data_IF_083580060911
#
_entry.id   IF_083580060911
#
_cell.length_a   1.000
_cell.length_b   1.000
_cell.length_c   1.000
_cell.angle_alpha   90.00
_cell.angle_beta   90.00
_cell.angle_gamma   90.00
#
_symmetry.space_group_name_H-M   'P 1'
#
loop_
_entity.id
_entity.type
_entity.pdbx_description
1 polymer ?
#
# COMPACT_ATOMS: atom_id res chain seq x y z
N UNK A 1 -0.58 16.15 -1.37
CA UNK A 1 -0.17 14.80 -0.67
C UNK A 1 -0.66 13.77 -1.42
N UNK A 2 0.10 13.07 -2.36
CA UNK A 2 -0.47 11.61 -2.94
C UNK A 2 0.57 10.73 -3.05
N UNK A 3 0.47 9.35 -3.15
CA UNK A 3 1.09 8.49 -2.74
C UNK A 3 1.58 8.02 -1.35
N UNK A 4 0.44 8.38 -0.60
CA UNK A 4 0.71 8.20 0.61
C UNK A 4 1.24 6.30 1.10
N UNK A 5 2.23 5.82 1.11
CA UNK A 5 2.63 4.52 2.03
C UNK A 5 2.84 4.40 3.44
N UNK A 6 2.57 2.99 3.99
CA UNK A 6 1.73 2.38 3.21
C UNK A 6 0.43 2.40 3.16
N UNK A 7 -0.47 2.10 1.80
CA UNK A 7 -1.70 2.98 1.76
C UNK A 7 -2.71 2.06 3.02
N UNK A 8 -3.94 2.56 2.21
CA UNK A 8 -4.90 2.13 3.71
C UNK A 8 -5.70 1.09 3.45
N UNK A 9 -5.66 0.27 2.06
CA UNK A 9 -6.07 -0.81 1.66
C UNK A 9 -5.23 -2.10 2.60
N UNK A 10 -3.79 -1.90 3.32
CA UNK A 10 -3.47 -2.72 4.07
C UNK A 10 -2.92 -2.39 5.39
N UNK A 11 -3.90 -1.59 5.65
CA UNK A 11 -3.72 -1.13 7.18
C UNK A 11 -2.33 0.16 7.48
N UNK A 12 -2.34 0.61 6.21
CA UNK A 12 -1.23 1.98 6.74
C UNK A 12 -2.24 3.03 7.66
N UNK A 13 -1.51 3.87 8.20
CA UNK A 13 -1.84 4.96 9.06
C UNK A 13 -2.85 5.63 8.57
N UNK A 14 -3.18 5.74 7.11
CA UNK A 14 -4.21 6.99 6.73
C UNK A 14 -5.48 6.03 6.98
N UNK A 15 -5.29 4.56 6.69
CA UNK A 15 -6.99 3.70 7.23
C UNK A 15 -7.47 4.39 8.57
N UNK A 16 -6.37 4.65 9.55
CA UNK A 16 -7.10 5.13 11.06
C UNK A 16 -7.34 6.43 11.26
N UNK A 17 -7.59 7.51 9.84
CA UNK A 17 -7.63 8.55 10.12
C UNK A 17 -9.44 8.75 10.23
N UNK A 18 -9.53 9.18 11.23
CA UNK A 18 -10.83 9.95 11.43
C UNK A 18 -11.28 11.17 10.91
N UNK A 19 -12.72 11.58 10.61
CA UNK A 19 -13.36 13.28 10.61
C UNK A 19 -13.34 13.28 11.95
N UNK A 20 -12.55 14.75 11.80
CA UNK A 20 -12.36 15.58 12.89
C UNK A 20 -10.98 15.62 13.37
N UNK A 21 -9.94 14.21 13.13
CA UNK A 21 -8.79 14.54 13.70
C UNK A 21 -8.22 15.73 12.89
N UNK A 22 -6.92 16.36 14.09
CA UNK A 22 -5.94 17.28 13.64
C UNK A 22 -4.83 16.44 12.42
N UNK A 23 -4.69 17.04 11.55
CA UNK A 23 -3.45 16.86 10.45
C UNK A 23 -2.54 18.38 10.22
N UNK A 24 -1.15 18.26 10.67
CA UNK A 24 0.17 18.98 10.43
C UNK A 24 0.47 17.96 9.17
N UNK A 25 0.67 19.61 8.17
CA UNK A 25 1.40 19.36 7.10
C UNK A 25 2.56 20.55 7.35
N UNK A 26 3.81 19.97 7.01
CA UNK A 26 4.58 21.06 6.74
C UNK A 26 5.53 20.84 5.84
N UNK A 27 5.78 21.29 4.47
CA UNK A 27 5.97 20.86 3.41
C UNK A 27 8.28 20.93 3.48
N UNK A 28 8.32 22.27 4.17
CA UNK A 28 9.87 23.16 4.56
C UNK A 28 10.46 21.62 4.90
N UNK A 29 9.72 21.19 6.43
CA UNK A 29 10.31 20.29 7.18
C UNK A 29 9.90 18.89 6.50
N UNK A 30 9.52 18.69 5.27
CA UNK A 30 8.99 17.27 4.73
C UNK A 30 8.06 16.08 6.26
N UNK A 31 7.30 17.07 6.88
CA UNK A 31 6.43 16.66 7.71
C UNK A 31 5.04 16.30 7.42
N UNK A 32 4.34 15.15 7.10
CA UNK A 32 3.10 15.06 7.63
C UNK A 32 2.33 13.97 8.28
N UNK A 33 2.09 14.48 9.51
CA UNK A 33 1.50 14.03 11.23
C UNK A 33 0.18 13.87 11.10
N UNK A 34 -0.21 13.04 11.82
CA UNK A 34 -1.61 12.58 12.19
C UNK A 34 -1.77 12.85 13.84
N UNK A 35 -2.18 14.01 14.46
CA UNK A 35 -2.19 14.56 15.57
C UNK A 35 -3.09 13.64 16.17
N UNK A 36 -3.08 12.38 16.49
CA UNK A 36 -3.32 11.56 17.23
C UNK A 36 -2.44 10.66 18.34
N UNK A 37 -3.15 10.83 19.56
CA UNK A 37 -1.88 9.63 20.43
C UNK A 37 -1.77 8.47 19.70
N UNK A 38 -1.06 7.80 20.37
CA UNK A 38 -0.40 6.29 20.06
C UNK A 38 -1.22 5.39 20.27
N UNK A 39 -1.83 5.74 21.50
CA UNK A 39 -2.71 4.80 22.28
C UNK A 39 -3.83 4.60 21.69
N UNK A 40 -4.57 6.01 21.00
CA UNK A 40 -5.76 5.68 20.19
C UNK A 40 -5.67 5.20 18.83
N UNK A 41 -4.24 5.79 17.79
CA UNK A 41 -4.27 4.01 16.91
C UNK A 41 -3.91 3.17 16.90
N UNK A 42 -3.49 2.78 18.53
CA UNK A 42 -3.50 1.20 18.82
C UNK A 42 -4.76 0.32 18.76
N UNK A 43 -5.55 1.44 19.26
CA UNK A 43 -7.07 0.99 19.85
C UNK A 43 -7.75 0.95 18.33
N UNK A 44 -7.39 2.16 17.35
CA UNK A 44 -8.26 2.09 15.84
C UNK A 44 -7.85 0.49 15.58
N UNK A 45 -6.10 0.86 15.16
CA UNK A 45 -6.31 -0.96 14.81
C UNK A 45 -6.42 -2.16 15.12
N UNK A 46 -6.65 -2.02 16.29
CA UNK A 46 -7.54 -3.24 16.79
C UNK A 46 -8.72 -3.58 16.15
N UNK A 47 -9.52 -2.74 15.36
CA UNK A 47 -11.01 -2.63 15.17
C UNK A 47 -11.20 -2.08 13.59
N UNK A 48 -9.52 -2.37 13.28
CA UNK A 48 -9.34 -1.94 11.59
C UNK A 48 -9.70 -3.70 10.84
N UNK A 49 -10.35 -3.31 9.87
CA UNK A 49 -10.40 -4.49 8.69
C UNK A 49 -10.11 -3.93 7.28
N UNK A 50 -9.68 -5.00 7.04
CA UNK A 50 -9.18 -4.77 5.23
C UNK A 50 -10.63 -4.52 4.55
N UNK A 51 -10.54 -3.82 3.58
CA UNK A 51 -11.28 -3.75 2.64
C UNK A 51 -11.62 -5.48 2.07
N UNK A 52 -12.72 -5.45 1.20
CA UNK A 52 -13.07 -6.78 0.66
C UNK A 52 -12.52 -7.22 -0.76
N UNK A 53 -11.80 -7.54 -1.14
CA UNK A 53 -11.51 -7.29 -2.92
C UNK A 53 -12.76 -7.36 -3.50
N UNK A 54 -12.88 -7.09 -4.40
CA UNK A 54 -13.72 -6.84 -5.41
C UNK A 54 -14.19 -8.77 -6.80
N UNK A 55 -12.84 -8.90 -6.56
CA UNK A 55 -12.87 -10.19 -7.26
C UNK A 55 -11.58 -10.95 -6.74
N UNK A 56 -11.67 -12.28 -6.63
CA UNK A 56 -10.92 -12.55 -5.72
C UNK A 56 -9.30 -13.68 -6.85
N UNK A 57 -9.95 -13.40 -7.96
CA UNK A 57 -9.39 -14.44 -9.23
C UNK A 57 -9.33 -13.14 -10.40
N UNK A 58 -8.72 -14.26 -11.40
CA UNK A 58 -8.04 -14.28 -12.34
C UNK A 58 -7.40 -12.53 -12.50
N UNK A 59 -7.01 -11.59 -13.82
CA UNK A 59 -5.84 -10.35 -13.47
C UNK A 59 -6.27 -9.42 -12.17
N UNK A 60 -7.45 -9.50 -11.82
CA UNK A 60 -7.30 -8.56 -10.37
C UNK A 60 -7.08 -9.18 -9.07
N UNK A 61 -7.30 -10.77 -9.34
CA UNK A 61 -6.77 -11.25 -7.77
C UNK A 61 -5.03 -11.56 -7.84
N UNK A 62 -4.33 -11.67 -9.07
CA UNK A 62 -3.12 -11.71 -9.35
C UNK A 62 -2.48 -9.94 -9.22
N UNK A 63 -2.89 -9.10 -9.55
CA UNK A 63 -2.61 -7.54 -9.48
C UNK A 63 -2.99 -7.18 -7.82
N UNK A 64 -3.92 -7.62 -7.20
CA UNK A 64 -4.12 -7.71 -5.72
C UNK A 64 -3.12 -8.13 -4.50
N UNK A 65 -2.54 -9.16 -5.04
CA UNK A 65 -2.23 -10.33 -4.21
C UNK A 65 -0.56 -10.16 -4.70
N UNK A 66 -0.02 -9.46 -5.62
CA UNK A 66 1.18 -9.44 -5.87
C UNK A 66 1.87 -7.86 -6.25
N UNK A 67 0.90 -6.72 -6.13
CA UNK A 67 1.07 -5.30 -6.16
C UNK A 67 2.27 -5.10 -4.91
N UNK A 68 3.07 -3.93 -5.34
CA UNK A 68 4.15 -3.24 -4.49
C UNK A 68 3.47 -1.98 -4.38
N UNK A 69 4.17 -1.33 -3.16
CA UNK A 69 3.70 0.00 -2.60
C UNK A 69 3.91 1.16 -3.37
N UNK A 70 3.43 2.17 -3.36
CA UNK A 70 4.19 3.19 -4.24
C UNK A 70 5.45 4.06 -4.03
N UNK A 71 5.56 3.57 -3.11
CA UNK A 71 6.82 4.04 -2.87
C UNK A 71 8.08 3.02 -3.28
N UNK A 72 7.55 1.89 -3.68
CA UNK A 72 8.36 0.66 -4.17
C UNK A 72 8.15 0.68 -6.20
N UNK A 73 7.10 1.89 -6.37
CA UNK A 73 6.99 2.16 -8.12
C UNK A 73 5.97 1.30 -8.47
N UNK A 74 4.79 0.62 -7.33
CA UNK A 74 3.57 -0.04 -7.95
C UNK A 74 3.34 -1.12 -8.88
N UNK A 75 4.87 -1.91 -9.00
CA UNK A 75 5.38 -2.88 -9.80
C UNK A 75 4.81 -4.29 -9.08
N UNK A 76 4.50 -5.13 -10.16
CA UNK A 76 4.33 -6.58 -9.49
C UNK A 76 5.56 -7.42 -8.68
N UNK A 77 5.09 -7.88 -7.59
CA UNK A 77 6.96 -8.84 -6.85
C UNK A 77 7.78 -9.37 -7.54
N UNK A 78 7.13 -9.81 -8.57
CA UNK A 78 7.78 -11.33 -8.95
C UNK A 78 8.36 -11.11 -10.26
N UNK A 79 7.97 -9.25 -10.62
CA UNK A 79 8.50 -8.50 -12.27
C UNK A 79 9.46 -7.93 -11.60
N UNK A 80 10.06 -7.62 -10.85
CA UNK A 80 11.31 -7.13 -10.27
C UNK A 80 12.72 -7.50 -11.10
N UNK A 81 12.95 -6.27 -11.56
CA UNK A 81 14.68 -6.84 -12.30
C UNK A 81 14.49 -6.99 -13.84
N UNK A 82 15.74 -8.01 -14.01
CA UNK A 82 16.10 -8.21 -15.54
C UNK A 82 16.24 -9.92 -15.80
N UNK A 83 15.26 -10.58 -16.46
CA UNK A 83 15.58 -12.02 -16.89
C UNK A 83 16.19 -12.16 -17.78
N UNK A 84 16.97 -11.11 -18.76
CA UNK A 84 17.53 -11.21 -19.48
C UNK A 84 17.30 -11.65 -20.93
N UNK A 85 18.05 -12.41 -22.01
CA UNK A 85 17.14 -12.71 -23.40
C UNK A 85 17.73 -14.24 -23.46
N UNK A 86 18.10 -15.30 -22.60
CA UNK A 86 17.99 -16.52 -22.77
C UNK A 86 17.16 -17.12 -24.56
N UNK A 87 17.85 -17.70 -25.15
CA UNK A 87 16.83 -18.64 -25.61
C UNK A 87 16.21 -19.85 -25.59
N UNK A 88 14.96 -19.90 -25.74
CA UNK A 88 14.13 -20.80 -24.96
C UNK A 88 14.82 -22.31 -25.40
N UNK A 89 14.14 -22.95 -24.99
CA UNK A 89 14.05 -24.51 -25.33
C UNK A 89 13.38 -24.35 -26.69
N UNK A 90 13.90 -25.62 -27.57
CA UNK A 90 13.12 -25.85 -28.98
C UNK A 90 11.70 -26.15 -28.50
N UNK A 91 10.77 -25.80 -29.64
CA UNK A 91 9.31 -26.17 -29.58
C UNK A 91 8.80 -27.48 -29.95
N UNK A 92 9.91 -28.32 -30.60
CA UNK A 92 9.30 -29.49 -31.30
C UNK A 92 10.91 -30.44 -30.72
#
# INVERSE_FOLDING_TARGET
VLHAAPEAAIGGPLALVRSGDFIELDVEARKLHLDVSEQELTRRRETWLPPVPAMRGGYQGLYVDHVLQADRGADLDFLVGCRGHAIPRESH
#
